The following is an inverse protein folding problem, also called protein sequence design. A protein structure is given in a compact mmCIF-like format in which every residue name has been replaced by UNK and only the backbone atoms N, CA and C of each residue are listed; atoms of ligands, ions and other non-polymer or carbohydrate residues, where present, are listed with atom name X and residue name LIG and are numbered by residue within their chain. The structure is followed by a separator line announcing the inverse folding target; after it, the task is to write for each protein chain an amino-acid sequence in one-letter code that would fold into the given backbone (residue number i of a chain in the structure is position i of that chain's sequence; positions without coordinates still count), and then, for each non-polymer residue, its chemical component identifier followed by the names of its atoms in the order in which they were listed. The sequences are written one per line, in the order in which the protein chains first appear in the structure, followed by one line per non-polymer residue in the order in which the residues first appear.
data_IF_652756940627
#
_entry.id   IF_652756940627
#
_cell.length_a   1.000
_cell.length_b   1.000
_cell.length_c   1.000
_cell.angle_alpha   90.00
_cell.angle_beta   90.00
_cell.angle_gamma   90.00
#
_symmetry.space_group_name_H-M   'P 1'
#
loop_
_entity.id
_entity.type
_entity.pdbx_description
1 polymer ?
#
# COMPACT_ATOMS: atom_id res chain seq x y z
N UNK A 1 -14.95 24.94 -29.68
CA UNK A 1 -14.53 23.39 -29.26
C UNK A 1 -13.31 23.89 -28.14
N UNK A 2 -13.62 22.82 -27.45
CA UNK A 2 -13.01 23.03 -25.47
C UNK A 2 -12.65 21.22 -25.84
N UNK A 3 -11.34 20.65 -25.14
CA UNK A 3 -11.20 19.84 -25.20
C UNK A 3 -9.90 19.69 -24.02
N UNK A 4 -9.96 18.71 -23.33
CA UNK A 4 -9.06 18.58 -21.93
C UNK A 4 -7.95 17.35 -22.34
N UNK A 5 -6.85 17.84 -22.02
CA UNK A 5 -5.55 16.92 -22.60
C UNK A 5 -4.76 17.35 -20.96
N UNK A 6 -4.84 15.86 -21.29
CA UNK A 6 -3.82 15.22 -19.63
C UNK A 6 -2.09 15.36 -20.17
N UNK A 7 -2.33 16.00 -19.28
CA UNK A 7 -0.17 16.40 -18.90
C UNK A 7 0.55 15.47 -18.04
N UNK A 8 1.48 14.78 -18.07
CA UNK A 8 2.07 14.63 -17.44
C UNK A 8 2.80 15.31 -16.51
N UNK A 9 2.84 15.07 -14.91
CA UNK A 9 3.25 15.50 -14.02
C UNK A 9 4.00 15.09 -13.38
N UNK A 10 4.97 15.69 -12.12
CA UNK A 10 5.85 14.92 -11.93
C UNK A 10 5.35 15.28 -10.17
N UNK A 11 5.11 14.56 -9.34
CA UNK A 11 4.98 14.50 -7.56
C UNK A 11 5.86 14.00 -6.62
N UNK A 12 6.07 14.77 -5.47
CA UNK A 12 6.61 14.05 -4.30
C UNK A 12 5.98 13.14 -4.03
N UNK A 13 6.16 11.87 -3.14
CA UNK A 13 5.35 10.95 -2.47
C UNK A 13 6.52 10.63 -1.67
N UNK A 14 5.41 11.03 0.18
CA UNK A 14 6.65 10.65 0.90
C UNK A 14 5.89 9.77 1.72
N UNK A 15 4.65 8.97 1.72
CA UNK A 15 4.44 7.73 2.30
C UNK A 15 3.68 6.88 1.47
N UNK A 16 3.43 5.44 1.65
CA UNK A 16 2.34 4.52 1.39
C UNK A 16 1.13 4.13 2.12
N UNK A 17 0.00 4.33 2.22
CA UNK A 17 -0.63 3.72 3.24
C UNK A 17 -0.95 2.29 2.33
N UNK A 18 -1.09 0.85 3.59
CA UNK A 18 -1.63 0.03 2.99
C UNK A 18 -2.90 -0.14 3.73
N UNK A 19 -4.07 -0.37 3.01
CA UNK A 19 -5.36 -1.24 3.74
C UNK A 19 -5.64 -2.33 3.04
N UNK A 20 -4.97 -3.58 4.01
CA UNK A 20 -5.43 -4.71 3.05
C UNK A 20 -6.46 -5.84 4.09
N UNK A 21 -7.37 -7.12 3.49
CA UNK A 21 -7.95 -7.97 4.20
C UNK A 21 -7.13 -8.84 4.57
N UNK A 22 -6.45 -9.36 5.90
CA UNK A 22 -5.44 -10.49 6.28
C UNK A 22 -6.61 -11.74 6.26
N UNK A 23 -5.96 -12.62 6.48
CA UNK A 23 -6.52 -14.28 6.66
C UNK A 23 -6.80 -13.58 8.50
N UNK A 24 -7.94 -14.56 9.10
CA UNK A 24 -8.29 -14.39 10.58
C UNK A 24 -7.15 -14.79 11.58
N UNK A 25 -6.66 -15.70 11.27
CA UNK A 25 -5.55 -16.34 12.00
C UNK A 25 -3.98 -15.53 11.90
N UNK A 26 -3.87 -14.61 10.78
CA UNK A 26 -3.29 -14.01 10.86
C UNK A 26 -3.52 -12.50 11.60
N UNK A 27 -4.52 -12.01 11.59
CA UNK A 27 -5.27 -10.69 11.96
C UNK A 27 -5.19 -10.87 13.53
N UNK A 28 -6.01 -11.81 14.40
CA UNK A 28 -5.82 -11.89 14.98
C UNK A 28 -4.86 -11.69 16.21
N UNK A 29 -3.76 -11.79 15.46
CA UNK A 29 -2.33 -12.10 16.19
C UNK A 29 -1.70 -10.61 16.36
N UNK A 30 -2.08 -9.80 15.30
CA UNK A 30 -1.98 -8.35 15.17
C UNK A 30 -1.70 -7.58 16.29
N UNK A 31 -0.51 -6.79 17.11
CA UNK A 31 -1.07 -5.84 17.54
C UNK A 31 -2.31 -4.73 17.54
N UNK A 32 -2.64 -4.33 17.76
CA UNK A 32 -3.89 -2.86 17.91
C UNK A 32 -3.21 -1.34 16.97
N UNK A 33 -1.82 -1.17 17.38
CA UNK A 33 -1.13 -0.27 16.61
C UNK A 33 -0.92 -0.34 14.79
N UNK A 34 -1.30 -1.71 14.24
CA UNK A 34 -1.22 -2.24 13.08
C UNK A 34 -2.65 -1.83 12.66
N UNK A 35 -3.76 -1.80 13.68
CA UNK A 35 -5.47 -1.98 12.44
C UNK A 35 -5.82 -0.67 12.98
N UNK A 36 -6.46 -0.60 12.16
CA UNK A 36 -7.67 0.70 12.10
C UNK A 36 -8.69 0.75 12.99
N UNK A 37 -9.40 1.85 13.11
CA UNK A 37 -10.36 1.74 14.27
C UNK A 37 -11.68 1.03 13.18
N UNK A 38 -11.79 -0.48 13.43
CA UNK A 38 -12.57 -1.61 13.46
C UNK A 38 -11.97 -2.93 13.02
N UNK A 39 -10.57 -2.91 13.24
CA UNK A 39 -9.49 -4.02 13.48
C UNK A 39 -9.24 -4.54 11.96
N UNK A 40 -9.20 -3.92 11.03
CA UNK A 40 -8.62 -3.61 9.79
C UNK A 40 -7.58 -3.50 9.99
N UNK A 41 -6.57 -4.33 9.09
CA UNK A 41 -5.31 -4.20 9.02
C UNK A 41 -4.95 -2.23 7.84
N UNK A 42 -3.95 -1.57 8.90
CA UNK A 42 -4.08 -0.54 8.29
C UNK A 42 -2.55 0.22 8.67
N UNK A 43 -2.11 0.34 7.99
CA UNK A 43 -0.77 0.80 8.34
C UNK A 43 -0.49 2.00 7.21
N UNK A 44 0.33 3.38 7.60
CA UNK A 44 1.09 4.30 6.77
C UNK A 44 2.57 4.22 7.11
N UNK A 45 3.16 4.20 6.03
CA UNK A 45 4.79 3.81 6.10
C UNK A 45 5.56 5.13 5.16
N UNK A 46 6.14 5.51 5.89
CA UNK A 46 7.59 6.78 4.71
C UNK A 46 8.32 5.53 4.25
N UNK A 47 8.13 6.29 2.90
CA UNK A 47 8.57 5.37 1.45
C UNK A 47 9.94 5.56 1.64
N UNK A 48 10.73 6.69 2.06
CA UNK A 48 12.29 6.75 1.81
C UNK A 48 12.50 6.12 3.01
N UNK A 49 12.38 5.98 4.30
CA UNK A 49 12.66 5.24 5.51
C UNK A 49 12.29 3.34 5.57
N UNK A 50 10.96 3.60 5.28
CA UNK A 50 10.07 2.21 5.76
C UNK A 50 9.77 2.28 7.12
N UNK A 51 9.65 3.40 7.52
CA UNK A 51 9.07 3.64 8.99
C UNK A 51 7.57 3.83 8.80
N UNK A 52 7.17 3.19 10.26
CA UNK A 52 5.75 2.78 10.04
C UNK A 52 5.12 4.52 10.85
N UNK A 53 4.64 5.12 10.36
CA UNK A 53 3.97 6.37 11.08
C UNK A 53 3.31 6.09 11.60
N UNK A 54 2.07 5.27 11.89
CA UNK A 54 1.22 4.96 13.03
C UNK A 54 1.57 3.85 14.22
N UNK A 55 2.98 3.60 13.83
CA UNK A 55 3.56 2.94 15.16
C UNK A 55 4.05 3.81 16.33
N UNK A 56 4.39 3.22 17.14
CA UNK A 56 4.64 3.82 18.95
C UNK A 56 6.31 3.01 19.04
N UNK A 57 6.42 1.71 17.88
CA UNK A 57 7.74 1.16 18.18
C UNK A 57 8.12 0.69 19.64
N UNK A 58 7.11 -0.76 20.03
CA UNK A 58 7.47 -0.97 21.37
C UNK A 58 7.46 -2.39 21.37
N UNK A 59 7.33 -3.70 20.34
CA UNK A 59 7.48 -4.61 20.22
C UNK A 59 7.74 -5.15 18.74
N UNK A 60 8.60 -6.06 18.43
CA UNK A 60 8.66 -6.43 16.84
C UNK A 60 7.48 -7.74 16.77
N UNK A 61 7.03 -7.05 15.41
CA UNK A 61 5.99 -8.31 14.80
C UNK A 61 6.48 -8.21 13.30
N UNK A 62 6.01 -9.52 13.10
CA UNK A 62 6.11 -9.67 11.32
C UNK A 62 4.89 -10.09 10.90
N UNK A 63 4.16 -9.32 9.80
CA UNK A 63 3.04 -9.56 8.77
C UNK A 63 3.45 -10.37 7.96
N UNK A 64 3.28 -11.85 7.35
CA UNK A 64 3.15 -12.78 6.18
C UNK A 64 1.86 -13.05 6.12
N UNK A 65 1.30 -12.76 4.86
CA UNK A 65 0.03 -13.16 4.06
C UNK A 65 0.03 -13.06 2.79
N UNK A 66 -1.09 -14.10 2.63
CA UNK A 66 -1.54 -13.68 1.22
C UNK A 66 -2.54 -12.97 0.97
N UNK A 67 -2.24 -11.84 0.46
CA UNK A 67 -3.87 -10.79 0.64
C UNK A 67 -4.21 -11.37 -1.14
N UNK A 68 -5.73 -11.80 -1.04
CA UNK A 68 -6.81 -11.65 -1.70
C UNK A 68 -6.64 -10.84 -2.75
N UNK A 69 -6.84 -10.69 -3.99
CA UNK A 69 -6.36 -10.10 -4.86
C UNK A 69 -7.30 -8.28 -4.82
N UNK A 70 -7.36 -7.64 -3.66
CA UNK A 70 -8.01 -6.72 -3.26
C UNK A 70 -7.98 -5.98 -2.23
N UNK A 71 -6.56 -5.80 -2.47
CA UNK A 71 -5.93 -4.92 -1.63
C UNK A 71 -5.97 -3.03 -2.16
N UNK A 72 -5.76 -2.18 -0.59
CA UNK A 72 -6.14 -0.81 -1.33
C UNK A 72 -4.90 -0.31 -0.55
N UNK A 73 -4.27 0.56 -1.75
CA UNK A 73 -2.84 0.89 -1.68
C UNK A 73 -2.87 2.73 -1.89
N UNK A 74 -2.83 3.66 -1.22
CA UNK A 74 -2.73 5.20 -1.40
C UNK A 74 -1.20 5.34 -1.55
N UNK A 75 -1.12 6.46 -2.10
CA UNK A 75 -0.21 7.46 -2.19
C UNK A 75 0.01 8.43 -1.84
N UNK A 76 0.81 9.11 -1.11
CA UNK A 76 0.25 10.26 0.07
C UNK A 76 1.43 11.44 -0.10
N UNK A 77 1.01 11.90 -0.57
CA UNK A 77 2.15 13.36 -0.61
C UNK A 77 2.69 14.24 0.56
N UNK A 78 3.14 15.01 0.63
CA UNK A 78 3.92 15.51 1.65
C UNK A 78 3.37 16.57 3.04
N UNK A 79 1.83 16.54 2.44
CA UNK A 79 0.69 17.25 3.35
C UNK A 79 -0.34 15.63 3.71
N UNK A 80 0.19 14.68 3.46
CA UNK A 80 -0.84 13.75 4.39
C UNK A 80 -1.97 13.57 2.78
N UNK A 81 -1.52 14.34 1.18
CA UNK A 81 -2.84 14.86 0.97
C UNK A 81 -2.73 13.06 0.00
N UNK A 82 -3.79 12.53 -0.68
CA UNK A 82 -3.94 11.28 -1.57
C UNK A 82 -3.59 11.85 -2.91
N UNK A 83 -2.90 11.27 -3.51
CA UNK A 83 -2.28 11.48 -4.89
C UNK A 83 -2.50 10.77 -5.92
N UNK A 84 -2.76 9.53 -5.73
CA UNK A 84 -2.75 8.41 -6.41
C UNK A 84 -3.53 7.14 -5.05
N UNK A 85 -4.67 6.79 -5.26
CA UNK A 85 -5.35 5.57 -5.07
C UNK A 85 -5.36 4.28 -5.92
N UNK A 86 -5.08 2.95 -5.35
CA UNK A 86 -5.06 1.33 -5.96
C UNK A 86 -6.33 1.09 -5.23
N UNK A 87 -7.57 0.10 -5.67
CA UNK A 87 -8.07 -0.24 -4.68
C UNK A 87 -8.64 -1.69 -5.10
N UNK A 88 -8.76 -2.35 -4.95
CA UNK A 88 -8.52 -4.06 -5.17
C UNK A 88 -7.24 -4.83 -6.29
N UNK A 89 -6.47 -4.10 -5.93
CA UNK A 89 -5.42 -4.63 -6.52
C UNK A 89 -4.09 -5.53 -5.96
N UNK A 90 -3.57 -6.27 -6.78
CA UNK A 90 -2.23 -6.78 -6.41
C UNK A 90 -1.16 -5.44 -5.31
N UNK A 91 -0.71 -6.68 -4.83
CA UNK A 91 0.47 -6.26 -3.68
C UNK A 91 1.45 -5.04 -4.67
N UNK A 92 1.76 -3.75 -4.32
CA UNK A 92 2.92 -3.09 -5.73
C UNK A 92 4.30 -3.65 -5.58
N UNK A 93 4.29 -4.25 -6.35
CA UNK A 93 6.12 -4.99 -6.44
C UNK A 93 6.70 -4.11 -6.80
N UNK A 94 7.87 -3.90 -5.52
CA UNK A 94 9.14 -3.12 -5.61
C UNK A 94 8.67 -1.95 -4.76
N UNK A 95 7.78 -1.85 -4.25
CA UNK A 95 7.67 -1.00 -3.56
C UNK A 95 6.93 -1.56 -1.89
N UNK A 96 5.88 -2.43 -1.73
CA UNK A 96 6.02 -2.93 -0.44
C UNK A 96 6.67 -4.67 -0.78
N UNK A 97 7.64 -4.79 0.55
CA UNK A 97 8.08 -6.35 0.43
C UNK A 97 7.01 -7.55 0.66
N UNK A 98 7.11 -8.45 -0.21
CA UNK A 98 6.48 -9.39 -0.18
C UNK A 98 7.09 -10.16 -1.75
N UNK A 99 6.49 -11.46 -1.92
CA UNK A 99 6.67 -12.08 -3.44
C UNK A 99 5.62 -11.97 -4.31
N UNK A 100 5.86 -12.28 -5.77
CA UNK A 100 4.43 -11.97 -6.91
C UNK A 100 3.73 -11.36 -6.90
N UNK A 101 3.32 -10.13 -5.95
CA UNK A 101 1.94 -9.83 -5.60
C UNK A 101 1.17 -9.96 -5.27
N UNK A 102 1.10 -11.41 -4.70
CA UNK A 102 0.04 -11.96 -4.26
C UNK A 102 -0.12 -11.83 -2.51
N UNK A 103 1.69 -11.44 -1.91
CA UNK A 103 2.20 -11.50 -0.70
C UNK A 103 2.68 -10.15 -0.11
N UNK A 104 1.93 -10.13 1.25
CA UNK A 104 2.93 -9.25 1.86
C UNK A 104 3.76 -9.66 3.17
N UNK A 105 4.90 -9.13 2.90
CA UNK A 105 6.05 -10.04 3.91
C UNK A 105 6.61 -8.98 4.82
N UNK A 106 6.09 -8.13 6.11
CA UNK A 106 6.29 -7.24 6.59
C UNK A 106 6.95 -7.50 8.31
N UNK A 107 8.45 -7.59 8.10
CA UNK A 107 9.59 -7.62 9.25
C UNK A 107 9.54 -6.21 10.01
N UNK A 108 8.61 -5.82 11.04
CA UNK A 108 8.85 -4.51 12.12
C UNK A 108 9.61 -4.55 12.93
N UNK A 109 10.78 -3.96 13.13
CA UNK A 109 11.35 -4.32 14.24
C UNK A 109 10.61 -3.33 15.63
N UNK A 110 11.25 -3.19 16.76
CA UNK A 110 10.60 -2.61 17.82
C UNK A 110 10.67 -0.66 17.53
N UNK A 111 11.25 -0.19 17.10
CA UNK A 111 11.19 0.90 16.31
C UNK A 111 10.32 1.68 15.54
N UNK A 112 9.66 0.62 14.49
CA UNK A 112 8.40 0.67 13.81
C UNK A 112 9.25 0.39 12.50
N UNK A 113 10.77 0.39 12.12
CA UNK A 113 11.04 0.17 11.28
C UNK A 113 10.67 -1.20 10.30
N UNK A 114 10.45 -1.53 8.75
CA UNK A 114 10.47 -2.42 8.37
C UNK A 114 11.86 -2.83 8.16
N UNK A 115 12.54 -4.05 8.51
CA UNK A 115 13.48 -4.59 8.00
C UNK A 115 13.96 -4.75 6.97
N UNK A 116 12.77 -5.12 6.22
CA UNK A 116 13.34 -5.78 4.69
C UNK A 116 12.72 -5.02 4.00
N UNK A 117 12.47 -3.70 3.77
CA UNK A 117 12.04 -2.16 3.22
C UNK A 117 12.76 -2.32 2.19
N UNK A 118 12.44 -2.00 0.66
CA UNK A 118 13.04 -1.67 -0.47
C UNK A 118 14.26 -0.87 -0.42
N UNK A 119 15.54 -0.87 -0.47
CA UNK A 119 16.77 0.36 -0.47
C UNK A 119 16.42 1.27 -1.54
N UNK A 120 15.78 0.74 -2.33
CA UNK A 120 15.20 1.58 -3.71
C UNK A 120 13.66 1.13 -4.33
N UNK A 121 12.97 1.88 -3.48
CA UNK A 121 11.71 1.81 -3.38
C UNK A 121 10.81 2.19 -4.90
N UNK A 122 10.42 1.59 -5.60
CA UNK A 122 10.06 2.34 -7.15
C UNK A 122 8.79 1.69 -6.94
N UNK A 123 7.65 2.89 -6.76
CA UNK A 123 6.11 2.19 -7.70
C UNK A 123 6.43 2.56 -8.68
N UNK A 124 6.36 0.94 -8.84
CA UNK A 124 6.31 0.12 -10.79
C UNK A 124 4.60 0.99 -10.28
N UNK A 125 3.57 1.68 -10.16
CA UNK A 125 2.35 1.74 -10.15
C UNK A 125 2.08 1.68 -11.80
N UNK A 126 1.84 0.94 -12.22
CA UNK A 126 1.32 0.61 -13.36
C UNK A 126 -0.32 1.39 -13.31
N UNK A 127 -1.00 2.47 -13.34
CA UNK A 127 -1.98 2.97 -13.43
C UNK A 127 -2.56 1.93 -14.25
N UNK A 128 -3.35 0.63 -13.99
CA UNK A 128 -4.16 0.28 -15.16
C UNK A 128 -5.81 0.94 -15.24
N UNK A 129 -5.30 1.64 -16.50
CA UNK A 129 -6.02 3.05 -16.46
C UNK A 129 -7.62 2.51 -15.94
N UNK A 130 -8.32 3.38 -14.84
CA UNK A 130 -9.43 3.84 -14.85
C UNK A 130 -10.03 4.50 -15.77
N UNK A 131 -10.13 3.92 -17.15
CA UNK A 131 -10.80 3.82 -18.21
C UNK A 131 -11.98 2.91 -17.71
N UNK A 132 -13.77 3.48 -17.81
CA UNK A 132 -14.48 2.31 -17.63
C UNK A 132 -14.35 2.06 -19.26
N UNK A 133 -14.49 0.85 -19.31
CA UNK A 133 -14.35 0.14 -20.79
C UNK A 133 -16.01 0.06 -20.68
N UNK A 134 -16.56 0.50 -21.43
CA UNK A 134 -18.21 0.13 -22.01
C UNK A 134 -18.02 -1.68 -22.47
N UNK A 135 -18.42 -2.47 -21.11
CA UNK A 135 -18.64 -3.43 -21.89
C UNK A 135 -20.10 -3.91 -22.80
N UNK A 136 -20.22 -4.24 -24.05
CA UNK A 136 -20.65 -4.27 -25.13
C UNK A 136 -20.59 -3.43 -26.49
N UNK A 137 -19.74 -4.09 -27.37
CA UNK A 137 -19.85 -3.64 -28.79
C UNK A 137 -18.78 -4.93 -29.28
N UNK A 138 -19.38 -6.30 -29.36
CA UNK A 138 -18.81 -7.03 -30.37
C UNK A 138 -19.86 -6.79 -31.52
N UNK A 139 -19.22 -6.92 -32.57
CA UNK A 139 -19.72 -6.99 -34.09
C UNK A 139 -20.41 -8.35 -34.48
#
# INVERSE_FOLDING_TARGET
MIVDVLKPCKTEIKAVRINVCLHEDVAEQLPEFLLADGGDFEIVIDVDTGKVLNCQGNEAVSVTDKVSDSGTYTLLGKDNEEIVKLVYEYVPNKLIPGEYGDYIDLKINTEGLITNWPKSPAPTLRARHCAGWPRGLTA
#
